data_IF_503233732083
#
_entry.id   IF_503233732083
#
_cell.length_a   1.000
_cell.length_b   1.000
_cell.length_c   1.000
_cell.angle_alpha   90.00
_cell.angle_beta   90.00
_cell.angle_gamma   90.00
#
_symmetry.space_group_name_H-M   'P 1'
#
loop_
_entity.id
_entity.type
_entity.pdbx_description
1 polymer ?
#
# COMPACT_ATOMS: atom_id res chain seq x y z
N UNK A 1 -16.35 -3.54 3.83
CA UNK A 1 -17.26 -3.02 3.35
C UNK A 1 -18.64 -4.27 2.80
N UNK A 2 -19.66 -3.47 3.07
CA UNK A 2 -20.99 -4.12 3.33
C UNK A 2 -21.85 -4.57 2.03
N UNK A 3 -21.46 -4.03 0.87
CA UNK A 3 -21.82 -4.30 -0.28
C UNK A 3 -21.09 -5.06 -0.94
N UNK A 4 -19.48 -5.64 -1.37
CA UNK A 4 -19.03 -6.24 -1.49
C UNK A 4 -18.98 -7.70 -0.76
N UNK A 5 -19.58 -7.90 0.34
CA UNK A 5 -19.95 -8.67 0.82
C UNK A 5 -20.63 -9.95 0.57
N UNK A 6 -22.42 -9.07 0.04
CA UNK A 6 -23.38 -9.42 -0.23
C UNK A 6 -23.61 -9.63 -2.03
N UNK A 7 -22.42 -8.79 -2.71
CA UNK A 7 -21.82 -9.16 -4.12
C UNK A 7 -21.42 -10.88 -4.25
N UNK A 8 -20.51 -10.77 -2.92
CA UNK A 8 -19.47 -11.83 -3.19
C UNK A 8 -20.15 -13.58 -2.82
N UNK A 9 -21.29 -13.40 -1.96
CA UNK A 9 -22.08 -13.92 -0.97
C UNK A 9 -23.29 -14.73 -1.99
N UNK A 10 -23.19 -13.66 -3.46
CA UNK A 10 -23.94 -14.14 -4.23
C UNK A 10 -25.65 -14.80 -4.18
N UNK A 11 -26.16 -14.77 -5.55
CA UNK A 11 -27.85 -15.61 -5.16
C UNK A 11 -27.59 -16.89 -4.64
N UNK A 12 -28.49 -17.15 -3.88
CA UNK A 12 -28.56 -18.75 -3.56
C UNK A 12 -29.32 -19.42 -4.92
N UNK A 13 -28.73 -20.91 -4.60
CA UNK A 13 -28.69 -21.35 -5.52
C UNK A 13 -30.21 -22.78 -5.19
N UNK A 14 -30.85 -22.44 -6.25
CA UNK A 14 -32.68 -23.15 -5.88
C UNK A 14 -32.04 -24.59 -6.08
N UNK A 15 -31.15 -25.15 -5.86
CA UNK A 15 -30.79 -26.86 -5.57
C UNK A 15 -30.68 -27.00 -4.48
N UNK A 16 -30.94 -26.03 -3.55
CA UNK A 16 -30.67 -26.10 -2.13
C UNK A 16 -32.24 -26.82 -1.67
N UNK A 17 -32.82 -25.86 -1.87
CA UNK A 17 -34.77 -25.54 -1.28
C UNK A 17 -35.02 -26.82 -0.94
N UNK A 18 -34.74 -28.19 -1.14
CA UNK A 18 -34.85 -29.38 -0.68
C UNK A 18 -34.25 -30.14 0.40
N UNK A 19 -33.26 -29.50 0.31
CA UNK A 19 -32.40 -30.03 1.28
C UNK A 19 -32.26 -29.76 2.87
N UNK A 20 -32.07 -31.14 4.16
CA UNK A 20 -32.37 -30.43 5.79
C UNK A 20 -31.47 -29.59 6.22
N UNK A 21 -32.18 -28.99 6.85
CA UNK A 21 -31.87 -27.72 7.54
C UNK A 21 -30.19 -27.87 7.70
N UNK A 22 -29.44 -29.01 8.19
CA UNK A 22 -28.03 -29.10 8.67
C UNK A 22 -27.17 -28.92 7.28
N UNK A 23 -28.23 -29.53 5.89
CA UNK A 23 -27.47 -28.85 4.74
C UNK A 23 -26.87 -27.36 4.19
N UNK A 24 -28.15 -26.76 4.91
CA UNK A 24 -28.36 -25.28 3.56
C UNK A 24 -27.26 -24.80 5.23
N UNK A 25 -27.67 -24.62 6.05
CA UNK A 25 -26.25 -24.00 7.42
C UNK A 25 -25.31 -23.97 6.80
N UNK A 26 -24.77 -25.36 6.62
CA UNK A 26 -23.12 -26.16 6.12
C UNK A 26 -23.20 -24.97 5.08
N UNK A 27 -23.69 -25.17 3.75
CA UNK A 27 -23.31 -24.49 2.69
C UNK A 27 -23.02 -22.74 2.77
N UNK A 28 -24.13 -22.48 3.68
CA UNK A 28 -23.96 -20.84 3.69
C UNK A 28 -23.03 -20.35 5.18
N UNK A 29 -22.06 -21.11 6.10
CA UNK A 29 -21.29 -21.00 6.78
C UNK A 29 -19.93 -21.35 5.85
N UNK A 30 -19.79 -22.30 4.63
CA UNK A 30 -18.50 -22.13 3.75
C UNK A 30 -18.71 -20.88 3.14
N UNK A 31 -20.17 -20.41 2.18
CA UNK A 31 -20.14 -19.29 1.52
C UNK A 31 -19.77 -17.81 1.97
N UNK A 32 -20.55 -18.24 3.30
CA UNK A 32 -19.75 -16.60 4.36
C UNK A 32 -18.30 -16.85 4.55
N UNK A 33 -17.17 -18.04 5.09
CA UNK A 33 -16.43 -18.52 5.40
C UNK A 33 -15.83 -17.51 4.02
N UNK A 34 -15.74 -18.28 3.15
CA UNK A 34 -15.00 -17.68 1.33
C UNK A 34 -14.85 -16.25 1.56
N UNK A 35 -16.23 -15.90 1.51
CA UNK A 35 -16.61 -14.34 1.40
C UNK A 35 -15.92 -13.41 2.47
N UNK A 36 -15.61 -13.94 3.65
CA UNK A 36 -14.84 -13.01 4.52
C UNK A 36 -13.32 -13.39 4.04
N UNK A 37 -12.86 -14.23 3.43
CA UNK A 37 -11.68 -14.58 3.15
C UNK A 37 -11.11 -13.98 2.03
N UNK A 38 -12.05 -13.40 1.32
CA UNK A 38 -11.69 -12.52 0.48
C UNK A 38 -11.98 -10.83 0.46
N UNK A 39 -12.57 -10.35 1.63
CA UNK A 39 -12.60 -9.52 2.18
C UNK A 39 -12.14 -8.80 3.15
N UNK A 40 -11.54 -9.68 4.29
CA UNK A 40 -10.89 -9.64 5.72
C UNK A 40 -10.35 -10.64 5.62
N UNK A 41 -9.14 -11.26 4.83
CA UNK A 41 -8.42 -12.06 5.21
C UNK A 41 -7.94 -12.28 6.44
N UNK A 42 -7.32 -13.09 7.23
CA UNK A 42 -7.04 -13.06 8.51
C UNK A 42 -5.43 -13.00 8.63
N UNK A 43 -4.93 -13.48 7.02
CA UNK A 43 -3.30 -12.91 6.79
C UNK A 43 -3.18 -11.56 6.05
N UNK A 44 -2.80 -11.07 6.25
CA UNK A 44 -2.56 -9.88 5.03
C UNK A 44 -2.28 -10.61 3.94
N UNK A 45 -3.20 -10.34 2.74
CA UNK A 45 -2.73 -10.78 0.87
C UNK A 45 -1.35 -10.83 0.51
N UNK A 46 -0.60 -11.97 0.75
CA UNK A 46 0.68 -11.83 0.23
C UNK A 46 1.20 -10.67 -0.55
N UNK A 47 1.18 -10.01 -0.21
CA UNK A 47 1.86 -8.93 -0.73
C UNK A 47 3.21 -9.53 -2.01
N UNK A 48 2.39 -9.12 -2.96
CA UNK A 48 3.13 -8.73 -4.33
C UNK A 48 4.64 -8.80 -3.94
N UNK A 49 5.62 -9.61 -4.46
CA UNK A 49 6.68 -10.30 -3.58
C UNK A 49 7.67 -8.51 -3.46
N UNK A 50 7.79 -8.15 -1.78
CA UNK A 50 8.86 -7.49 -1.57
C UNK A 50 9.30 -6.55 -2.75
N UNK A 51 8.63 -5.61 -3.41
CA UNK A 51 9.14 -4.83 -3.73
C UNK A 51 9.68 -3.68 -2.67
N UNK A 52 10.59 -3.17 -2.24
CA UNK A 52 10.87 -2.51 -1.27
C UNK A 52 10.32 -1.33 -1.37
N UNK A 53 8.93 -0.18 -0.84
CA UNK A 53 8.90 0.75 -1.16
C UNK A 53 10.03 1.90 -1.55
N UNK A 54 9.72 2.34 -2.72
CA UNK A 54 10.90 3.53 -3.37
C UNK A 54 11.46 3.58 -2.29
N UNK A 55 10.38 4.27 -1.03
CA UNK A 55 11.37 5.09 -0.18
C UNK A 55 12.50 4.25 1.21
N UNK A 56 12.18 3.19 0.80
CA UNK A 56 13.34 2.36 1.17
C UNK A 56 14.98 1.30 0.84
N UNK A 57 15.04 2.56 -0.60
CA UNK A 57 16.45 2.18 -0.95
C UNK A 57 17.12 3.15 0.09
N UNK A 58 18.21 2.62 -0.08
CA UNK A 58 19.72 3.25 0.96
C UNK A 58 19.94 4.57 0.06
N UNK A 59 20.19 4.67 -0.91
CA UNK A 59 20.63 5.85 -2.12
C UNK A 59 19.23 6.78 -1.12
N UNK A 60 18.16 6.43 -1.71
CA UNK A 60 17.08 7.74 -0.91
C UNK A 60 16.80 8.33 -0.02
N UNK A 61 17.43 6.90 1.00
CA UNK A 61 17.55 7.15 2.78
C UNK A 61 18.50 8.46 2.95
N UNK A 62 20.04 8.12 1.99
CA UNK A 62 20.89 9.00 2.35
C UNK A 62 20.47 10.55 1.41
N UNK A 63 19.64 10.76 0.28
CA UNK A 63 19.53 11.98 -0.12
C UNK A 63 18.64 12.42 0.78
N UNK A 64 17.66 12.29 1.80
CA UNK A 64 16.45 12.42 2.60
C UNK A 64 17.93 12.96 3.72
N UNK A 65 18.62 12.01 4.47
CA UNK A 65 19.57 12.93 5.40
C UNK A 65 20.47 14.38 4.98
N UNK A 66 21.18 14.20 3.28
CA UNK A 66 22.00 14.99 2.84
C UNK A 66 20.64 16.18 2.85
N UNK A 67 19.69 16.33 2.33
CA UNK A 67 18.63 17.21 2.49
C UNK A 67 18.38 18.26 3.81
N UNK A 68 18.11 17.39 4.96
CA UNK A 68 18.23 17.99 6.41
C UNK A 68 19.61 18.54 6.15
N UNK A 69 20.67 17.97 6.48
CA UNK A 69 21.73 18.66 6.48
C UNK A 69 21.96 19.99 5.50
N UNK A 70 21.60 20.31 4.20
CA UNK A 70 21.38 21.28 3.54
C UNK A 70 20.98 22.46 4.05
N UNK A 71 19.32 21.69 4.51
CA UNK A 71 18.47 23.32 5.29
C UNK A 71 18.74 23.87 6.61
N UNK A 72 19.62 22.77 7.08
CA UNK A 72 20.02 22.81 8.52
C UNK A 72 21.46 23.92 8.28
N UNK A 73 21.92 23.90 7.25
CA UNK A 73 23.74 24.99 6.94
C UNK A 73 22.98 25.96 6.47
N UNK A 74 21.57 25.98 5.47
CA UNK A 74 20.82 27.13 5.10
C UNK A 74 20.56 28.07 6.14
N UNK A 75 19.67 27.28 7.09
CA UNK A 75 19.00 28.09 8.12
C UNK A 75 20.11 28.91 9.17
N UNK A 76 21.17 28.25 9.52
CA UNK A 76 22.79 28.44 10.05
C UNK A 76 22.85 29.69 9.86
N UNK A 77 23.60 29.81 8.16
CA UNK A 77 24.46 30.63 7.67
C UNK A 77 23.29 31.70 6.87
N UNK A 78 21.85 31.34 6.99
CA UNK A 78 21.34 32.16 6.16
C UNK A 78 21.75 32.73 4.62
N UNK A 79 22.96 32.18 4.22
CA UNK A 79 23.49 32.44 3.22
C UNK A 79 22.49 32.23 1.85
N UNK A 80 22.90 33.41 0.18
CA UNK A 80 22.16 33.04 -0.59
C UNK A 80 22.95 31.41 -1.44
N UNK A 81 23.85 31.29 -1.24
CA UNK A 81 24.96 30.29 -1.66
C UNK A 81 24.13 29.01 -1.35
N UNK A 82 24.46 28.89 0.06
CA UNK A 82 23.49 27.79 0.48
C UNK A 82 22.16 27.77 0.49
N UNK A 83 21.09 28.38 0.10
CA UNK A 83 19.82 28.49 -0.71
C UNK A 83 19.73 27.83 -1.94
N UNK A 84 20.62 28.33 -2.82
CA UNK A 84 21.00 27.94 -4.56
C UNK A 84 21.30 26.39 -4.42
N UNK A 85 22.40 25.99 -3.54
CA UNK A 85 22.48 24.63 -3.19
C UNK A 85 21.58 23.47 -2.97
N UNK A 86 21.12 24.00 -1.70
CA UNK A 86 19.62 23.77 -1.54
C UNK A 86 18.48 23.17 -1.99
N UNK A 87 18.14 24.27 -3.49
CA UNK A 87 17.28 24.47 -3.90
C UNK A 87 17.70 22.86 -5.52
N UNK A 88 19.18 23.19 -5.37
CA UNK A 88 19.40 22.39 -6.89
C UNK A 88 19.88 20.90 -6.26
N UNK A 89 19.75 20.70 -5.10
CA UNK A 89 19.91 19.33 -4.46
C UNK A 89 17.98 18.88 -4.32
N UNK A 90 17.07 19.99 -3.90
CA UNK A 90 16.02 19.28 -3.80
C UNK A 90 15.50 18.87 -5.41
N UNK A 91 15.55 19.61 -6.55
CA UNK A 91 15.43 19.36 -7.73
C UNK A 91 15.69 17.68 -8.34
N UNK A 92 17.17 17.57 -7.85
CA UNK A 92 17.48 16.13 -8.24
C UNK A 92 16.72 15.40 -7.43
N UNK A 93 16.64 15.88 -6.22
CA UNK A 93 16.21 14.61 -5.36
C UNK A 93 14.60 13.98 -5.50
N UNK A 94 13.93 15.31 -5.90
CA UNK A 94 12.52 14.79 -6.43
C UNK A 94 12.60 14.26 -7.82
N UNK A 95 13.38 14.21 -8.62
CA UNK A 95 13.86 13.43 -10.03
C UNK A 95 13.94 11.77 -9.10
N UNK A 96 14.78 11.85 -8.58
CA UNK A 96 15.31 10.14 -8.08
C UNK A 96 13.83 9.94 -7.08
N UNK A 97 12.86 10.55 -6.68
CA UNK A 97 12.35 10.25 -6.02
C UNK A 97 10.70 9.82 -6.95
N UNK A 98 10.40 10.51 -7.89
CA UNK A 98 9.36 10.18 -8.98
C UNK A 98 10.04 8.73 -9.90
N UNK A 99 11.30 9.09 -10.32
CA UNK A 99 11.81 7.95 -11.04
C UNK A 99 11.49 6.21 -10.05
N UNK A 100 11.68 6.45 -8.45
CA UNK A 100 11.50 5.36 -7.77
C UNK A 100 10.24 4.96 -7.69
N UNK A 101 9.44 6.18 -7.42
CA UNK A 101 7.85 5.49 -7.70
C UNK A 101 7.66 4.86 -8.79
N UNK A 102 7.86 5.31 -10.18
CA UNK A 102 7.41 4.95 -11.46
C UNK A 102 7.84 3.42 -11.34
N UNK A 103 9.22 3.26 -10.32
CA UNK A 103 9.46 1.64 -10.67
C UNK A 103 8.79 0.97 -9.76
N UNK A 104 7.79 1.15 -9.18
CA UNK A 104 7.32 0.53 -7.70
C UNK A 104 6.10 0.24 -7.80
N UNK A 105 5.34 1.26 -8.40
CA UNK A 105 3.79 1.39 -8.85
C UNK A 105 3.87 1.33 -10.58
#
# INVERSE_FOLDING_TARGET
>A
DPEGFQRSLGEFPDSLVRKPAESLVAAWNRAASEALDWIAPLRPLQGGGSRRAPSFTEELREMKHQKRRLERRWRASNSVSNRSLLRDFIRTYLVVIRAAKCSHF
#
